data_IF_339525298827
#
_entry.id   IF_339525298827
#
_cell.length_a   1.000
_cell.length_b   1.000
_cell.length_c   1.000
_cell.angle_alpha   90.00
_cell.angle_beta   90.00
_cell.angle_gamma   90.00
#
_symmetry.space_group_name_H-M   'P 1'
#
loop_
_entity.id
_entity.type
_entity.pdbx_description
1 polymer ?
#
# COMPACT_ATOMS: atom_id res chain seq x y z
N UNK A 1 -13.56 13.78 16.21
CA UNK A 1 -13.18 13.60 14.95
C UNK A 1 -12.82 15.34 13.66
N UNK A 2 -13.07 16.32 14.46
CA UNK A 2 -13.33 17.47 14.06
C UNK A 2 -11.73 18.67 14.02
N UNK A 3 -11.12 17.93 14.93
CA UNK A 3 -9.90 18.90 14.80
C UNK A 3 -8.67 18.31 14.06
N UNK A 4 -8.76 17.08 13.32
CA UNK A 4 -8.09 16.85 12.20
C UNK A 4 -8.35 17.33 10.94
N UNK A 5 -9.75 18.15 10.80
CA UNK A 5 -10.41 18.78 9.50
C UNK A 5 -10.04 20.35 9.96
N UNK A 6 -10.13 20.73 11.20
CA UNK A 6 -9.62 22.06 11.39
C UNK A 6 -8.24 22.45 11.35
N UNK A 7 -7.61 21.32 11.64
CA UNK A 7 -5.78 21.37 11.47
C UNK A 7 -5.49 21.09 10.63
N UNK A 8 -6.12 21.30 8.99
CA UNK A 8 -5.62 20.83 7.92
C UNK A 8 -5.08 19.32 7.51
N UNK A 9 -4.96 19.20 8.67
CA UNK A 9 -3.99 17.21 8.47
C UNK A 9 -4.91 16.48 7.58
N UNK A 10 -6.62 16.21 7.57
CA UNK A 10 -6.52 15.42 6.78
C UNK A 10 -6.55 15.97 5.26
N UNK A 11 -6.43 17.57 5.11
CA UNK A 11 -6.33 18.01 3.84
C UNK A 11 -4.97 17.29 3.18
N UNK A 12 -3.63 17.95 3.93
CA UNK A 12 -2.62 17.37 3.59
C UNK A 12 -2.24 15.73 3.56
N UNK A 13 -2.99 14.77 4.04
CA UNK A 13 -2.56 13.30 3.78
C UNK A 13 -3.31 13.34 2.61
N UNK A 14 -4.42 13.43 1.77
CA UNK A 14 -4.73 13.32 0.97
C UNK A 14 -4.44 14.08 -0.86
N UNK A 15 -3.01 14.99 -0.08
CA UNK A 15 -2.53 15.97 -1.35
C UNK A 15 -1.55 14.69 -2.16
N UNK A 16 -1.98 14.77 -3.41
CA UNK A 16 -1.23 13.55 -4.44
C UNK A 16 -0.05 13.88 -4.48
N UNK A 17 0.52 15.06 -3.91
CA UNK A 17 2.10 14.86 -3.67
C UNK A 17 2.53 13.77 -2.31
N UNK A 18 2.03 14.10 -1.55
CA UNK A 18 2.21 13.51 -0.37
C UNK A 18 2.03 12.02 -0.46
N UNK A 19 0.97 11.23 -1.17
CA UNK A 19 0.57 10.21 -1.41
C UNK A 19 1.81 9.68 -1.69
N UNK A 20 2.06 10.33 -3.79
CA UNK A 20 3.24 9.88 -4.38
C UNK A 20 4.66 9.86 -3.43
N UNK A 21 4.95 10.86 -2.59
CA UNK A 21 6.22 11.01 -1.78
C UNK A 21 5.94 9.24 -0.94
N UNK A 22 4.96 9.08 -0.40
CA UNK A 22 4.62 8.24 0.73
C UNK A 22 4.57 7.12 0.40
N UNK A 23 4.04 6.40 -1.48
CA UNK A 23 4.32 5.61 -1.55
C UNK A 23 5.72 5.28 -2.44
N UNK A 24 6.74 6.29 -2.53
CA UNK A 24 8.27 6.02 -2.92
C UNK A 24 8.98 5.97 -2.04
N UNK A 25 8.86 6.30 0.07
CA UNK A 25 9.31 6.25 0.27
C UNK A 25 9.09 4.76 1.73
N UNK A 26 7.63 4.64 1.84
CA UNK A 26 7.42 3.60 2.66
C UNK A 26 6.47 2.82 2.21
N UNK A 27 6.34 2.76 0.76
CA UNK A 27 5.73 1.45 0.25
C UNK A 27 6.52 0.26 -0.87
N UNK A 28 6.31 -1.03 -0.70
CA UNK A 28 7.01 -1.72 -1.49
C UNK A 28 6.28 -2.21 -2.28
N UNK A 29 6.66 -2.67 -3.73
CA UNK A 29 6.00 -3.31 -4.82
C UNK A 29 6.63 -5.08 -5.15
N UNK A 30 5.31 -5.90 -4.25
CA UNK A 30 5.88 -7.35 -4.31
C UNK A 30 4.77 -7.74 -5.60
N UNK A 31 5.17 -8.85 -6.15
CA UNK A 31 4.81 -9.67 -6.98
C UNK A 31 3.68 -11.00 -6.31
N UNK A 32 2.77 -11.21 -6.73
CA UNK A 32 2.03 -11.74 -5.99
C UNK A 32 1.39 -12.83 -6.57
N UNK A 33 1.60 -14.01 -6.60
CA UNK A 33 0.90 -15.27 -7.75
C UNK A 33 -0.46 -15.72 -6.52
N UNK A 34 -2.07 -15.76 -7.17
CA UNK A 34 -2.26 -16.64 -6.54
C UNK A 34 -2.38 -17.88 -7.04
N UNK A 35 -2.70 -18.85 -5.88
CA UNK A 35 -2.52 -20.40 -5.37
C UNK A 35 -3.11 -21.24 -6.41
N UNK A 36 -4.46 -20.87 -6.58
CA UNK A 36 -5.10 -21.96 -7.69
C UNK A 36 -5.66 -21.27 -9.14
N UNK A 37 -5.46 -20.01 -9.20
CA UNK A 37 -5.53 -19.66 -10.70
C UNK A 37 -4.35 -19.35 -11.44
N UNK A 38 -3.05 -19.16 -10.49
CA UNK A 38 -1.47 -18.95 -11.33
C UNK A 38 -1.40 -17.32 -11.50
N UNK A 39 -2.39 -16.46 -11.42
CA UNK A 39 -2.26 -14.92 -12.11
C UNK A 39 -1.23 -14.40 -10.93
N UNK A 40 -0.37 -13.98 -11.64
CA UNK A 40 0.11 -12.56 -11.06
C UNK A 40 -0.47 -11.52 -10.79
N UNK A 41 -0.02 -10.87 -10.01
CA UNK A 41 -0.63 -9.49 -9.94
C UNK A 41 0.33 -8.76 -8.87
N UNK A 42 0.39 -7.40 -9.74
CA UNK A 42 1.25 -6.70 -8.30
C UNK A 42 0.62 -6.24 -7.05
N UNK A 43 1.22 -6.47 -5.58
CA UNK A 43 0.18 -5.62 -4.97
C UNK A 43 1.39 -4.66 -4.03
N UNK A 44 0.71 -4.03 -3.56
CA UNK A 44 1.75 -2.41 -2.81
C UNK A 44 1.42 -2.96 -1.29
N UNK A 45 2.33 -3.02 -0.71
CA UNK A 45 2.56 -3.26 0.73
C UNK A 45 3.31 -2.26 1.45
N UNK A 46 3.22 -1.92 2.70
CA UNK A 46 4.06 -1.03 3.77
C UNK A 46 5.46 -1.82 3.97
N UNK A 47 6.85 -1.09 3.81
CA UNK A 47 7.92 -1.55 3.97
C UNK A 47 7.96 -2.06 5.42
N UNK A 48 8.48 -3.31 5.44
CA UNK A 48 8.66 -4.50 7.14
C UNK A 48 7.12 -4.82 6.83
N UNK A 49 6.26 -4.88 6.37
CA UNK A 49 5.07 -5.13 6.58
C UNK A 49 4.52 -5.98 5.82
N UNK A 50 4.84 -7.00 4.87
CA UNK A 50 4.46 -7.76 3.66
C UNK A 50 3.67 -9.37 4.19
N UNK A 51 2.74 -9.03 4.66
CA UNK A 51 1.49 -9.98 5.29
C UNK A 51 0.69 -10.16 3.66
N UNK A 52 1.26 -11.63 3.10
CA UNK A 52 0.66 -11.91 2.25
C UNK A 52 -0.55 -13.05 2.50
N UNK A 53 -1.72 -12.14 2.53
CA UNK A 53 -2.66 -13.45 2.92
C UNK A 53 -3.47 -14.30 1.94
N UNK A 54 -3.52 -15.89 2.19
CA UNK A 54 -4.09 -16.86 1.38
C UNK A 54 -5.22 -15.32 0.67
N UNK A 55 -5.16 -16.08 -0.52
CA UNK A 55 -5.04 -17.34 -1.64
C UNK A 55 -3.61 -16.93 -2.46
N UNK A 56 -3.01 -15.71 -1.96
CA UNK A 56 -1.80 -15.31 -2.84
C UNK A 56 -0.67 -16.05 -2.04
N UNK A 57 0.66 -16.21 -2.53
CA UNK A 57 1.66 -16.70 -2.20
C UNK A 57 2.72 -15.50 -3.05
N UNK A 58 3.81 -14.99 -2.47
CA UNK A 58 5.21 -13.92 -2.72
C UNK A 58 5.91 -15.27 -4.45
N UNK A 59 5.21 -14.50 -5.25
CA UNK A 59 5.97 -14.95 -6.52
C UNK A 59 7.90 -14.10 -6.41
N UNK A 60 8.91 -14.67 -6.07
CA UNK A 60 9.71 -14.34 -6.41
C UNK A 60 10.09 -14.46 -7.91
#
# INVERSE_FOLDING_TARGET
MRCCKDLGIASELWDPHFIRWFKKNHMEEVWVEHVTTKKKRLQWYRKGDVDVAYPYKISK
#
